data_IF_111455767076
#
_entry.id   IF_111455767076
#
_cell.length_a   1.000
_cell.length_b   1.000
_cell.length_c   1.000
_cell.angle_alpha   90.00
_cell.angle_beta   90.00
_cell.angle_gamma   90.00
#
_symmetry.space_group_name_H-M   'P 1'
#
loop_
_entity.id
_entity.type
_entity.pdbx_description
1 polymer ?
#
# COMPACT_ATOMS: atom_id res chain seq x y z
N UNK A 1 -19.75 29.57 -23.89
CA UNK A 1 -19.44 28.96 -25.60
C UNK A 1 -20.24 28.13 -25.68
N UNK A 2 -20.51 28.26 -26.85
CA UNK A 2 -21.64 27.61 -27.86
C UNK A 2 -21.10 26.08 -28.17
N UNK A 3 -19.98 25.37 -28.09
CA UNK A 3 -19.24 24.37 -28.54
C UNK A 3 -19.40 23.21 -27.82
N UNK A 4 -19.20 21.60 -28.10
CA UNK A 4 -18.70 20.93 -27.16
C UNK A 4 -17.44 21.00 -26.90
N UNK A 5 -17.13 20.87 -25.74
CA UNK A 5 -15.26 21.03 -25.13
C UNK A 5 -14.92 20.24 -25.67
N UNK A 6 -13.64 20.36 -25.67
CA UNK A 6 -12.31 19.60 -26.02
C UNK A 6 -11.94 18.75 -24.29
N UNK A 7 -10.58 17.98 -24.56
CA UNK A 7 -10.29 18.03 -23.60
C UNK A 7 -9.62 18.67 -22.38
N UNK A 8 -9.04 19.50 -23.29
CA UNK A 8 -8.15 20.67 -23.09
C UNK A 8 -9.66 21.92 -22.32
N UNK A 9 -10.30 21.95 -23.07
CA UNK A 9 -11.27 22.93 -22.15
C UNK A 9 -11.88 22.63 -20.71
N UNK A 10 -12.13 21.27 -20.50
CA UNK A 10 -12.31 20.27 -19.24
C UNK A 10 -11.15 20.55 -18.41
N UNK A 11 -10.10 19.98 -18.90
CA UNK A 11 -8.69 20.10 -17.98
C UNK A 11 -8.83 21.37 -17.35
N UNK A 12 -8.84 22.63 -18.23
CA UNK A 12 -8.79 24.23 -17.38
C UNK A 12 -9.75 24.63 -16.65
N UNK A 13 -10.95 23.83 -16.82
CA UNK A 13 -12.23 24.53 -16.14
C UNK A 13 -12.05 23.63 -14.68
N UNK A 14 -11.85 22.65 -14.44
CA UNK A 14 -11.86 21.47 -13.29
C UNK A 14 -10.14 21.99 -12.79
N UNK A 15 -8.86 22.40 -13.38
CA UNK A 15 -7.62 22.66 -12.63
C UNK A 15 -7.73 23.89 -12.35
N UNK A 16 -8.90 25.05 -12.16
CA UNK A 16 -8.95 26.28 -11.68
C UNK A 16 -9.46 25.81 -10.47
N UNK A 17 -10.18 24.89 -10.08
CA UNK A 17 -11.25 24.55 -9.01
C UNK A 17 -10.54 23.26 -8.06
N UNK A 18 -10.11 22.10 -8.70
CA UNK A 18 -9.67 21.18 -7.92
C UNK A 18 -8.03 20.68 -8.78
N UNK A 19 -7.50 20.39 -7.92
CA UNK A 19 -5.82 19.41 -8.31
C UNK A 19 -6.94 17.71 -7.74
N UNK A 20 -6.72 17.24 -9.17
CA UNK A 20 -6.71 15.95 -9.29
C UNK A 20 -5.87 14.98 -9.52
N UNK A 21 -6.04 13.78 -8.87
CA UNK A 21 -4.93 12.68 -9.15
C UNK A 21 -5.70 10.95 -9.03
N UNK A 22 -5.11 10.03 -9.88
CA UNK A 22 -5.45 8.81 -9.92
C UNK A 22 -4.32 8.03 -9.04
N UNK A 23 -5.28 7.66 -7.85
CA UNK A 23 -4.06 6.84 -7.08
C UNK A 23 -3.64 4.98 -7.59
N UNK A 24 -2.23 5.32 -7.83
CA UNK A 24 -2.33 4.22 -8.03
C UNK A 24 -2.31 2.65 -7.55
N UNK A 25 -3.29 2.55 -5.89
CA UNK A 25 -2.87 1.61 -5.13
C UNK A 25 -4.06 1.31 -4.86
N UNK A 26 -5.00 2.71 -4.36
CA UNK A 26 -6.43 2.34 -4.39
C UNK A 26 -7.42 2.18 -5.68
N UNK A 27 -7.00 2.80 -6.87
CA UNK A 27 -7.34 2.67 -7.95
C UNK A 27 -8.53 3.95 -8.20
N UNK A 28 -8.66 4.59 -7.43
CA UNK A 28 -9.38 5.44 -6.71
C UNK A 28 -9.07 7.03 -7.63
N UNK A 29 -9.98 7.67 -7.95
CA UNK A 29 -9.86 9.44 -7.93
C UNK A 29 -9.48 9.96 -6.67
N UNK A 30 -8.19 10.68 -6.38
CA UNK A 30 -8.37 11.26 -5.92
C UNK A 30 -8.31 13.04 -5.82
N UNK A 31 -8.83 14.30 -5.20
CA UNK A 31 -9.01 15.55 -5.72
C UNK A 31 -8.72 16.26 -3.97
N UNK A 32 -8.16 17.77 -4.26
CA UNK A 32 -8.58 18.55 -3.47
C UNK A 32 -8.97 19.81 -4.17
N UNK A 33 -9.41 20.97 -3.11
CA UNK A 33 -9.48 22.13 -4.05
C UNK A 33 -8.40 23.06 -4.19
N UNK A 34 -8.09 23.72 -5.07
CA UNK A 34 -6.93 24.47 -5.27
C UNK A 34 -6.94 25.91 -4.31
N UNK A 35 -5.45 25.83 -3.96
CA UNK A 35 -5.63 27.34 -2.83
C UNK A 35 -6.15 27.01 -1.53
N UNK A 36 -5.92 26.11 -1.07
CA UNK A 36 -6.37 25.59 0.52
C UNK A 36 -5.23 24.37 0.66
N UNK A 37 -3.92 25.44 0.38
CA UNK A 37 -2.77 24.71 1.15
C UNK A 37 -2.00 23.84 1.02
N UNK A 38 -2.28 22.95 2.38
CA UNK A 38 -1.67 21.40 2.85
C UNK A 38 -3.10 20.60 3.32
N UNK A 39 -4.21 21.05 2.71
CA UNK A 39 -5.62 20.05 2.72
C UNK A 39 -5.03 18.52 1.68
N UNK A 40 -4.68 17.40 2.66
CA UNK A 40 -5.10 16.29 1.98
C UNK A 40 -5.76 16.14 0.76
N UNK A 41 -5.49 15.23 -0.68
CA UNK A 41 -5.93 14.97 -1.12
C UNK A 41 -7.12 13.57 -0.43
N UNK A 42 -8.19 13.73 -0.91
CA UNK A 42 -9.30 12.99 -0.67
C UNK A 42 -10.34 12.51 -1.89
N UNK A 43 -10.22 10.99 -1.58
CA UNK A 43 -11.06 10.11 -2.23
C UNK A 43 -12.11 10.86 -3.04
N UNK A 44 -12.14 11.02 -4.04
CA UNK A 44 -13.30 11.77 -4.93
C UNK A 44 -14.57 11.47 -5.13
N UNK A 45 -15.49 12.06 -4.48
CA UNK A 45 -16.79 11.95 -3.65
C UNK A 45 -17.88 12.12 -4.40
N UNK A 46 -19.06 11.45 -5.00
CA UNK A 46 -20.02 11.77 -5.81
C UNK A 46 -20.40 13.33 -6.11
N UNK A 47 -20.49 13.85 -4.52
CA UNK A 47 -20.69 15.31 -4.65
C UNK A 47 -19.73 16.21 -5.12
N UNK A 48 -18.61 16.11 -5.22
CA UNK A 48 -17.09 16.76 -6.08
C UNK A 48 -17.16 16.45 -7.72
N UNK A 49 -17.50 15.12 -7.55
CA UNK A 49 -17.99 14.68 -9.26
C UNK A 49 -18.83 16.02 -9.55
N UNK A 50 -19.89 15.71 -9.07
CA UNK A 50 -21.42 16.03 -9.52
C UNK A 50 -20.67 17.68 -9.61
N UNK A 51 -19.71 18.19 -8.75
CA UNK A 51 -19.80 19.80 -8.28
C UNK A 51 -18.60 20.48 -9.97
N UNK A 52 -17.70 19.15 -10.32
CA UNK A 52 -16.98 19.65 -11.19
C UNK A 52 -17.90 19.34 -12.84
N UNK A 53 -18.90 18.49 -12.75
CA UNK A 53 -19.76 18.66 -13.92
C UNK A 53 -20.69 19.50 -13.56
N UNK A 54 -21.11 20.27 -13.15
CA UNK A 54 -21.80 21.33 -12.59
C UNK A 54 -21.02 22.77 -13.79
N UNK A 55 -19.63 22.84 -13.58
CA UNK A 55 -18.79 23.78 -13.51
C UNK A 55 -18.10 23.65 -14.85
N UNK A 56 -18.41 22.64 -15.08
CA UNK A 56 -17.87 22.24 -16.99
C UNK A 56 -19.24 22.88 -17.80
N UNK A 57 -20.43 22.54 -17.08
CA UNK A 57 -21.71 23.05 -17.85
C UNK A 57 -22.43 23.68 -18.08
N UNK A 58 -21.74 25.19 -17.22
CA UNK A 58 -21.88 26.29 -16.90
C UNK A 58 -21.09 27.09 -17.93
N UNK A 59 -19.82 26.50 -18.09
CA UNK A 59 -19.41 26.83 -19.82
C UNK A 59 -19.62 26.51 -20.84
N UNK A 60 -19.98 24.95 -20.47
CA UNK A 60 -20.62 24.10 -21.91
C UNK A 60 -21.79 23.53 -21.61
N UNK A 61 -22.72 24.31 -21.53
CA UNK A 61 -24.31 22.98 -21.57
C UNK A 61 -24.41 22.43 -21.93
N UNK A 62 -24.08 21.86 -23.26
CA UNK A 62 -23.91 20.79 -24.09
C UNK A 62 -23.00 19.67 -23.92
N UNK A 63 -21.98 19.99 -22.95
CA UNK A 63 -21.24 18.80 -22.00
C UNK A 63 -22.18 17.71 -21.61
N UNK A 64 -21.73 16.22 -21.89
CA UNK A 64 -22.17 15.40 -21.46
C UNK A 64 -21.42 14.90 -20.31
N UNK A 65 -22.21 14.59 -19.37
CA UNK A 65 -21.04 13.79 -18.19
C UNK A 65 -19.71 13.19 -18.28
N UNK A 66 -20.44 11.70 -19.30
CA UNK A 66 -19.55 10.91 -20.00
C UNK A 66 -18.54 11.20 -20.65
N UNK A 67 -18.31 12.78 -21.07
CA UNK A 67 -17.01 13.25 -21.59
C UNK A 67 -16.29 13.70 -20.66
N UNK A 68 -16.73 14.49 -19.39
CA UNK A 68 -16.02 14.54 -18.20
C UNK A 68 -15.37 13.28 -17.48
N UNK A 69 -15.97 12.46 -17.81
CA UNK A 69 -15.76 10.86 -17.27
C UNK A 69 -14.54 10.62 -17.81
N UNK A 70 -15.02 10.45 -18.95
CA UNK A 70 -13.41 10.12 -20.05
C UNK A 70 -12.08 11.31 -19.93
N UNK A 71 -12.42 12.39 -19.56
CA UNK A 71 -11.04 13.17 -18.91
C UNK A 71 -10.41 12.80 -17.63
N UNK A 72 -11.48 12.60 -16.64
CA UNK A 72 -11.18 12.27 -15.53
C UNK A 72 -10.40 11.05 -15.15
N UNK A 73 -10.87 10.13 -16.32
CA UNK A 73 -10.12 8.34 -16.55
C UNK A 73 -9.33 8.00 -17.52
N UNK A 74 -8.60 9.83 -18.14
CA UNK A 74 -7.57 9.52 -19.09
C UNK A 74 -6.08 9.88 -18.52
N UNK A 75 -5.11 9.39 -19.46
CA UNK A 75 -3.66 10.31 -19.09
C UNK A 75 -3.69 11.89 -18.74
N UNK A 76 -4.54 12.49 -19.00
CA UNK A 76 -4.45 13.67 -18.70
C UNK A 76 -4.63 14.58 -17.16
N UNK A 77 -5.24 12.85 -16.32
CA UNK A 77 -5.23 12.88 -14.96
C UNK A 77 -4.18 12.21 -14.59
N UNK A 78 -2.88 12.85 -13.66
CA UNK A 78 -1.53 12.08 -13.22
C UNK A 78 -1.63 10.83 -12.31
N UNK A 79 -1.33 10.15 -12.75
CA UNK A 79 -0.62 8.51 -11.88
C UNK A 79 -0.18 8.89 -10.33
N UNK A 80 -0.47 8.91 -9.25
CA UNK A 80 0.38 8.66 -8.06
C UNK A 80 0.38 8.04 -7.09
N UNK A 81 1.57 7.61 -6.66
CA UNK A 81 1.74 6.76 -5.90
C UNK A 81 2.21 7.10 -4.35
N UNK A 82 1.41 6.88 -3.97
CA UNK A 82 1.46 7.17 -2.38
C UNK A 82 2.36 7.18 -1.62
N UNK A 83 3.17 5.71 -1.35
CA UNK A 83 3.95 5.37 -0.84
C UNK A 83 5.36 5.81 -1.61
N UNK A 84 5.68 6.18 -3.00
CA UNK A 84 6.38 6.44 -3.67
C UNK A 84 6.71 8.05 -3.14
N UNK A 85 5.36 8.55 -3.22
CA UNK A 85 5.05 10.68 -3.09
C UNK A 85 5.40 10.48 -1.94
N UNK A 86 5.63 9.45 -0.92
CA UNK A 86 5.73 9.88 0.30
C UNK A 86 7.18 9.58 1.04
N UNK A 87 7.98 8.62 -0.09
CA UNK A 87 9.46 8.18 0.18
C UNK A 87 10.41 8.93 -0.01
N UNK A 88 9.81 9.64 -1.47
CA UNK A 88 10.75 10.91 -2.00
C UNK A 88 10.17 12.67 -1.52
N UNK A 89 9.15 12.56 -0.61
CA UNK A 89 8.94 14.02 0.35
C UNK A 89 9.93 13.45 1.37
N UNK A 90 10.55 12.41 1.99
CA UNK A 90 11.35 12.46 3.10
C UNK A 90 12.60 13.25 3.05
N UNK A 91 12.96 14.19 4.26
CA UNK A 91 14.20 15.03 3.84
C UNK A 91 15.44 14.08 3.89
N UNK A 92 16.51 14.43 3.76
CA UNK A 92 18.10 14.01 3.73
C UNK A 92 17.94 13.29 4.64
N UNK A 93 19.02 11.49 4.60
CA UNK A 93 19.00 11.17 5.89
C UNK A 93 20.34 11.78 6.84
N UNK A 94 20.16 11.75 8.23
CA UNK A 94 20.83 12.43 8.89
C UNK A 94 21.78 11.83 9.72
N UNK A 95 22.28 10.28 9.27
CA UNK A 95 23.00 9.61 9.91
C UNK A 95 22.42 9.15 11.38
N UNK A 96 21.29 8.81 11.55
CA UNK A 96 20.59 8.15 12.69
C UNK A 96 20.01 6.64 12.26
N UNK A 97 19.86 5.45 12.79
CA UNK A 97 19.72 3.92 12.62
C UNK A 97 18.27 4.25 13.27
N UNK A 98 17.43 4.38 12.56
CA UNK A 98 16.24 4.14 13.25
C UNK A 98 15.87 2.91 12.46
N UNK A 99 16.02 2.28 11.90
CA UNK A 99 15.74 1.24 11.46
C UNK A 99 16.14 -0.15 12.74
N UNK A 100 17.57 0.71 13.09
CA UNK A 100 17.96 -0.40 14.19
C UNK A 100 17.55 -0.32 15.95
N UNK A 101 17.03 0.55 15.74
CA UNK A 101 16.33 1.87 16.88
C UNK A 101 14.74 1.01 17.36
N UNK A 102 14.43 0.60 15.65
CA UNK A 102 12.81 -0.05 15.58
C UNK A 102 12.89 -1.41 16.46
N UNK A 103 14.53 -1.96 15.57
CA UNK A 103 14.40 -3.52 15.58
C UNK A 103 14.62 -3.72 16.67
N UNK A 104 15.37 -3.16 17.94
CA UNK A 104 15.40 -2.92 18.97
C UNK A 104 14.87 -3.00 20.10
N UNK A 105 13.46 -2.27 19.60
CA UNK A 105 11.93 -2.18 20.88
C UNK A 105 11.30 -3.90 20.54
N UNK A 106 11.87 -4.42 19.52
CA UNK A 106 11.48 -6.01 19.86
C UNK A 106 12.38 -6.47 20.63
N UNK A 107 13.30 -6.65 20.35
CA UNK A 107 14.78 -7.82 20.93
C UNK A 107 16.54 -7.08 20.28
N UNK A 108 16.84 -7.45 21.33
CA UNK A 108 18.44 -6.88 21.01
C UNK A 108 19.30 -7.68 20.67
N UNK A 109 18.58 -8.74 19.70
CA UNK A 109 19.52 -9.57 19.25
C UNK A 109 19.75 -9.24 17.53
N UNK A 110 20.71 -9.66 17.38
CA UNK A 110 21.94 -8.79 16.49
C UNK A 110 21.35 -9.72 14.79
N UNK A 111 21.21 -10.48 15.02
CA UNK A 111 20.24 -11.57 13.74
C UNK A 111 18.90 -10.81 13.71
N UNK A 112 17.83 -10.92 14.30
CA UNK A 112 16.74 -10.03 14.41
C UNK A 112 16.70 -8.79 14.08
N UNK A 113 18.00 -7.78 14.45
CA UNK A 113 18.18 -6.61 13.65
C UNK A 113 18.13 -6.93 12.26
N UNK A 114 19.30 -7.18 12.07
CA UNK A 114 19.98 -7.86 10.64
C UNK A 114 18.53 -8.07 9.75
N UNK A 115 17.98 -9.15 10.25
CA UNK A 115 16.80 -10.18 9.08
C UNK A 115 15.59 -8.91 9.17
N UNK A 116 15.58 -7.31 9.93
CA UNK A 116 13.83 -6.79 9.85
C UNK A 116 14.64 -5.39 9.23
N UNK A 117 16.14 -5.38 9.02
CA UNK A 117 16.86 -4.19 8.14
C UNK A 117 16.74 -4.96 6.64
N UNK A 118 16.74 -6.02 6.54
CA UNK A 118 16.78 -6.47 5.34
C UNK A 118 15.61 -6.38 4.90
N UNK A 119 14.45 -7.22 5.49
CA UNK A 119 13.20 -6.91 5.57
C UNK A 119 12.68 -5.57 4.68
N UNK A 120 12.76 -4.67 5.99
CA UNK A 120 12.54 -3.35 5.94
C UNK A 120 12.99 -2.57 4.58
N UNK A 121 13.78 -2.83 3.65
CA UNK A 121 14.99 -2.30 3.19
C UNK A 121 14.08 -3.36 1.76
N UNK A 122 13.82 -4.23 1.56
CA UNK A 122 13.09 -5.17 0.55
C UNK A 122 12.33 -4.51 0.06
N UNK A 123 10.72 -4.30 1.53
CA UNK A 123 9.76 -3.18 1.41
C UNK A 123 9.68 -2.12 0.26
N UNK A 124 10.87 -1.31 1.56
CA UNK A 124 10.77 0.13 0.59
C UNK A 124 11.33 -0.16 -0.50
N UNK A 125 12.19 -0.43 -0.86
CA UNK A 125 12.50 -1.22 -2.68
C UNK A 125 11.17 -1.27 -3.76
N UNK A 126 10.25 -2.36 -2.85
CA UNK A 126 9.12 -2.62 -4.12
C UNK A 126 8.38 -1.37 -3.93
N UNK A 127 8.51 -0.15 -2.68
CA UNK A 127 7.30 0.59 -2.76
C UNK A 127 8.04 1.91 -3.77
N UNK A 128 9.23 1.56 -3.94
CA UNK A 128 9.82 2.78 -4.84
C UNK A 128 9.74 2.93 -6.23
N UNK A 129 9.59 1.06 -6.14
CA UNK A 129 8.96 0.78 -8.00
C UNK A 129 8.69 2.02 -8.78
N UNK A 130 8.51 2.28 -9.83
CA UNK A 130 7.88 2.79 -10.58
C UNK A 130 6.29 1.71 -11.64
N UNK A 131 5.41 2.44 -11.72
CA UNK A 131 4.13 1.80 -12.23
C UNK A 131 4.52 2.16 -14.18
N UNK A 132 4.73 0.69 -14.85
CA UNK A 132 4.81 1.16 -16.26
C UNK A 132 6.08 1.42 -16.82
N UNK A 133 7.05 1.35 -15.97
CA UNK A 133 8.61 1.03 -16.08
C UNK A 133 9.02 -0.53 -17.06
N UNK A 134 9.38 -0.09 -17.74
CA UNK A 134 10.56 -0.31 -18.71
C UNK A 134 11.10 -2.26 -18.56
N UNK A 135 11.36 -3.02 -19.68
CA UNK A 135 12.22 -3.92 -19.89
C UNK A 135 13.02 -4.83 -18.78
N UNK A 136 13.30 -4.23 -17.51
CA UNK A 136 14.08 -4.20 -16.67
C UNK A 136 12.95 -5.93 -15.77
N UNK A 137 13.60 -7.22 -15.16
CA UNK A 137 13.50 -7.77 -14.51
C UNK A 137 12.70 -7.50 -12.87
N UNK A 138 11.97 -7.44 -13.43
CA UNK A 138 10.52 -7.64 -12.26
C UNK A 138 11.01 -8.82 -11.09
N UNK A 139 11.95 -8.05 -9.92
CA UNK A 139 11.82 -8.49 -8.86
C UNK A 139 11.33 -8.21 -7.57
N UNK A 140 10.62 -8.78 -7.00
CA UNK A 140 10.23 -8.47 -5.90
C UNK A 140 11.01 -9.17 -4.88
N UNK A 141 12.17 -8.05 -3.99
CA UNK A 141 13.23 -8.74 -3.33
C UNK A 141 12.31 -8.95 -1.67
N UNK A 142 11.03 -8.98 -1.52
CA UNK A 142 10.46 -8.82 -0.09
C UNK A 142 9.54 -10.34 0.21
N UNK A 143 10.30 -11.41 -0.25
CA UNK A 143 9.68 -13.13 -0.24
C UNK A 143 9.54 -13.38 1.26
N UNK A 144 10.33 -12.50 2.06
CA UNK A 144 10.37 -13.52 3.67
C UNK A 144 9.22 -12.52 4.14
N UNK A 145 8.76 -13.67 5.46
CA UNK A 145 7.96 -12.35 6.62
C UNK A 145 8.72 -12.56 7.81
N UNK A 146 8.88 -11.69 8.83
CA UNK A 146 9.35 -11.72 9.99
C UNK A 146 8.21 -11.77 10.89
N UNK A 147 7.77 -13.37 12.06
CA UNK A 147 6.98 -13.19 12.55
C UNK A 147 7.21 -12.83 14.22
N UNK A 148 6.74 -12.45 14.78
CA UNK A 148 6.72 -11.99 15.95
C UNK A 148 6.01 -12.68 16.95
N UNK A 149 6.56 -13.65 17.75
CA UNK A 149 6.15 -14.93 18.56
C UNK A 149 5.93 -14.52 19.76
N UNK A 150 5.17 -15.13 20.87
CA UNK A 150 5.30 -15.19 22.19
C UNK A 150 4.01 -15.44 22.37
N UNK A 151 3.85 -16.47 23.48
CA UNK A 151 3.17 -17.02 24.29
C UNK A 151 2.16 -16.34 25.50
N UNK A 152 3.13 -14.95 25.79
CA UNK A 152 1.86 -13.82 26.22
C UNK A 152 1.60 -13.31 25.70
N UNK A 153 0.10 -13.04 25.63
CA UNK A 153 -0.66 -11.72 25.30
C UNK A 153 0.09 -10.13 25.11
N UNK A 154 -0.70 -9.60 24.93
CA UNK A 154 -0.84 -8.06 25.09
C UNK A 154 0.97 -7.65 25.23
N UNK A 155 1.97 -7.97 24.60
CA UNK A 155 3.16 -7.43 24.46
C UNK A 155 3.13 -6.36 23.29
N UNK A 156 2.20 -5.91 22.47
CA UNK A 156 2.13 -4.95 21.61
C UNK A 156 2.48 -5.76 20.02
N UNK A 157 3.01 -6.57 20.33
CA UNK A 157 2.86 -7.29 18.69
C UNK A 157 2.16 -6.71 17.24
N UNK A 158 1.25 -6.98 17.36
CA UNK A 158 -0.10 -6.24 16.56
C UNK A 158 -0.01 -4.74 16.53
N UNK A 159 0.55 -4.04 17.45
CA UNK A 159 0.42 -2.47 17.53
C UNK A 159 2.27 -2.01 16.60
N UNK A 160 2.83 -2.48 16.90
CA UNK A 160 4.21 -2.32 16.76
C UNK A 160 4.26 -2.92 14.76
N UNK A 161 3.06 -4.06 14.59
CA UNK A 161 3.49 -3.87 13.34
C UNK A 161 2.77 -2.74 12.55
N UNK A 162 1.45 -2.38 12.83
CA UNK A 162 0.77 -1.48 12.48
C UNK A 162 1.52 -0.24 12.43
N UNK A 163 2.48 0.25 13.71
CA UNK A 163 3.13 1.22 13.55
C UNK A 163 4.32 1.27 12.67
N UNK A 164 4.58 0.59 11.46
CA UNK A 164 5.32 0.02 10.70
C UNK A 164 4.95 1.34 9.60
N UNK A 165 4.08 1.70 9.40
CA UNK A 165 3.59 2.81 8.81
C UNK A 165 2.93 3.95 9.01
N UNK A 166 3.34 5.24 8.59
CA UNK A 166 3.26 6.42 9.04
C UNK A 166 1.84 6.63 9.00
N UNK A 167 1.25 7.42 9.84
CA UNK A 167 -0.03 7.91 9.92
C UNK A 167 -0.61 8.02 8.62
N UNK A 168 -0.20 8.96 7.42
CA UNK A 168 -0.77 8.87 6.36
C UNK A 168 -0.93 8.24 5.62
N UNK A 169 0.03 7.09 5.54
CA UNK A 169 -0.50 5.17 4.87
C UNK A 169 -0.84 4.43 6.16
N UNK A 170 -1.32 5.10 6.82
CA UNK A 170 -1.93 3.79 7.72
C UNK A 170 -3.65 2.93 6.83
N UNK A 171 -3.80 3.85 5.93
CA UNK A 171 -4.41 3.41 4.86
C UNK A 171 -4.31 1.72 4.30
N UNK A 172 -2.87 1.80 3.61
CA UNK A 172 -2.51 0.71 3.05
C UNK A 172 -1.74 -0.80 3.95
N UNK A 173 -2.17 -0.43 5.13
CA UNK A 173 -1.80 -1.47 6.43
C UNK A 173 -3.26 -2.07 6.42
N UNK A 174 -3.15 -3.68 6.49
CA UNK A 174 -4.13 -5.15 6.72
C UNK A 174 -3.70 -5.29 7.81
N UNK A 175 -4.21 -5.41 8.44
CA UNK A 175 -4.70 -7.11 9.58
C UNK A 175 -5.34 -7.68 9.43
N UNK A 176 -6.56 -7.95 8.14
CA UNK A 176 -7.34 -8.74 7.76
C UNK A 176 -7.12 -9.12 6.29
N UNK A 177 -6.14 -10.37 6.69
CA UNK A 177 -5.71 -11.45 5.25
C UNK A 177 -6.58 -12.57 5.30
N UNK A 178 -7.53 -12.66 4.35
CA UNK A 178 -8.45 -13.56 4.37
C UNK A 178 -7.83 -14.58 2.61
N UNK A 179 -7.75 -15.63 3.08
CA UNK A 179 -6.76 -16.41 2.22
C UNK A 179 -7.89 -17.96 1.55
N UNK A 180 -9.45 -17.57 1.78
CA UNK A 180 -10.56 -18.10 1.63
C UNK A 180 -10.55 -17.98 -0.17
N UNK A 181 -10.43 -17.13 -0.68
CA UNK A 181 -10.08 -16.68 -2.01
C UNK A 181 -8.85 -16.04 -2.61
N UNK A 182 -8.21 -17.23 -3.73
CA UNK A 182 -7.19 -16.51 -4.08
C UNK A 182 -7.07 -15.20 -4.93
N UNK A 183 -7.81 -15.11 -5.46
CA UNK A 183 -8.61 -14.03 -6.41
C UNK A 183 -8.78 -12.77 -5.54
N UNK A 184 -9.24 -12.46 -4.19
CA UNK A 184 -9.46 -11.58 -3.61
C UNK A 184 -7.90 -11.50 -2.52
N UNK A 185 -7.58 -12.30 -2.43
CA UNK A 185 -5.73 -12.59 -1.69
C UNK A 185 -4.92 -11.87 -2.85
N UNK A 186 -4.81 -11.74 -3.51
CA UNK A 186 -4.14 -11.52 -5.40
C UNK A 186 -4.07 -10.04 -5.06
N UNK A 187 -5.65 -9.02 -4.89
CA UNK A 187 -5.73 -8.19 -5.15
C UNK A 187 -5.34 -7.05 -4.29
N UNK A 188 -5.29 -7.65 -2.95
CA UNK A 188 -5.17 -7.29 -1.93
C UNK A 188 -3.69 -6.69 -1.85
N UNK A 189 -2.44 -7.44 -2.53
CA UNK A 189 -0.87 -7.90 -2.64
C UNK A 189 -0.62 -6.29 -3.82
N UNK A 190 -1.80 -6.00 -4.43
CA UNK A 190 -1.43 -4.64 -5.12
C UNK A 190 -2.06 -3.24 -4.46
N UNK A 191 -2.58 -3.42 -3.64
CA UNK A 191 -3.52 -2.25 -2.80
C UNK A 191 -2.95 -2.07 -1.49
N UNK A 192 -2.74 -2.96 -0.80
CA UNK A 192 -1.69 -2.47 0.54
C UNK A 192 -0.42 -2.70 0.29
N UNK A 193 0.61 -1.93 1.25
CA UNK A 193 2.04 -1.96 1.49
C UNK A 193 2.09 -3.20 2.03
N UNK A 194 1.68 -3.09 3.60
CA UNK A 194 1.79 -4.08 4.19
C UNK A 194 0.81 -4.47 4.61
N UNK A 195 0.52 -5.99 5.03
CA UNK A 195 -0.55 -6.91 5.26
C UNK A 195 0.50 -7.53 6.71
N UNK A 196 -0.33 -7.84 7.74
CA UNK A 196 0.39 -8.46 9.07
C UNK A 196 -0.64 -9.54 8.68
N UNK A 197 -0.04 -10.67 8.77
CA UNK A 197 -0.94 -11.82 9.16
C UNK A 197 -0.68 -12.39 10.83
N UNK A 198 -2.16 -11.52 11.23
CA UNK A 198 -1.99 -11.85 12.78
C UNK A 198 -2.51 -13.22 12.69
N UNK A 199 -2.47 -13.87 14.75
CA UNK A 199 -3.24 -15.12 14.51
C UNK A 199 -2.22 -16.11 13.55
N UNK A 200 -1.02 -15.90 12.76
CA UNK A 200 -0.63 -16.87 12.32
C UNK A 200 -0.95 -18.38 12.33
N UNK A 201 -0.62 -18.61 13.38
CA UNK A 201 -1.03 -20.18 13.59
C UNK A 201 -2.32 -20.68 13.77
N UNK A 202 -3.13 -20.18 13.29
CA UNK A 202 -4.21 -20.47 12.89
C UNK A 202 -4.67 -20.68 11.09
N UNK A 203 -3.53 -20.26 10.24
CA UNK A 203 -3.57 -20.81 9.62
C UNK A 203 -3.47 -22.30 9.31
N UNK A 204 -4.50 -22.71 8.51
CA UNK A 204 -4.96 -24.22 8.12
C UNK A 204 -3.41 -24.55 6.69
N UNK A 205 -2.99 -26.21 6.88
CA UNK A 205 -2.18 -26.08 5.51
C UNK A 205 -2.57 -25.75 4.08
N UNK A 206 -3.55 -25.56 4.07
CA UNK A 206 -4.42 -25.39 2.70
C UNK A 206 -3.73 -23.64 2.49
N UNK A 207 -4.42 -23.05 3.53
CA UNK A 207 -3.70 -21.55 3.60
C UNK A 207 -2.27 -21.10 3.25
N UNK A 208 -1.61 -22.13 4.14
CA UNK A 208 -0.56 -21.92 4.13
C UNK A 208 0.28 -22.10 2.87
N UNK A 209 -0.11 -23.30 2.22
CA UNK A 209 -0.08 -23.29 0.59
C UNK A 209 0.05 -21.77 -0.21
N UNK A 210 -1.37 -21.52 -0.06
CA UNK A 210 -1.82 -20.40 -1.28
C UNK A 210 -0.92 -18.74 -0.20
N UNK A 211 -1.07 -18.74 1.09
CA UNK A 211 0.13 -17.94 1.29
C UNK A 211 1.57 -17.98 0.76
N UNK A 212 2.19 -19.30 0.52
CA UNK A 212 3.67 -19.33 0.14
C UNK A 212 3.34 -19.22 -1.31
N UNK A 213 2.67 -19.33 -2.01
CA UNK A 213 2.31 -19.20 -3.75
C UNK A 213 2.10 -17.25 -3.81
N UNK A 214 1.67 -16.62 -3.14
CA UNK A 214 1.02 -15.43 -3.19
C UNK A 214 2.31 -14.71 -2.60
N UNK A 215 3.62 -15.20 -1.82
CA UNK A 215 4.66 -14.56 -1.45
C UNK A 215 5.74 -14.01 -2.82
N UNK A 216 5.75 -15.09 -3.59
CA UNK A 216 6.36 -15.70 -4.76
C UNK A 216 6.16 -14.55 -6.07
N UNK A 217 4.86 -13.92 -5.97
CA UNK A 217 4.15 -13.04 -7.10
C UNK A 217 4.65 -11.87 -7.12
N UNK A 218 5.13 -11.32 -8.27
CA UNK A 218 6.00 -9.93 -8.51
C UNK A 218 4.49 -9.19 -8.76
N UNK A 219 3.60 -9.74 -9.55
CA UNK A 219 2.83 -9.27 -9.95
C UNK A 219 1.41 -9.71 -9.77
N UNK A 220 0.53 -8.84 -9.96
CA UNK A 220 -0.99 -9.57 -9.45
C UNK A 220 -1.73 -9.08 -10.79
N UNK A 221 -3.33 -10.09 -11.16
CA UNK A 221 -4.07 -9.57 -12.22
C UNK A 221 -5.33 -9.55 -11.19
N UNK A 222 -5.60 -8.04 -11.64
CA UNK A 222 -6.60 -7.59 -11.35
C UNK A 222 -7.53 -6.38 -12.13
N UNK A 223 -8.84 -6.60 -11.80
CA UNK A 223 -9.77 -5.85 -12.25
C UNK A 223 -9.84 -4.49 -11.97
N UNK A 224 -9.30 -3.45 -13.29
CA UNK A 224 -9.34 -2.08 -12.55
C UNK A 224 -11.21 -1.59 -12.73
N UNK A 225 -11.44 -0.30 -12.27
CA UNK A 225 -13.10 -0.21 -12.56
C UNK A 225 -12.94 0.67 -14.06
N UNK A 226 -14.09 0.42 -14.50
CA UNK A 226 -14.14 0.72 -16.06
C UNK A 226 -13.37 0.08 -17.04
N UNK A 227 -11.96 -1.04 -16.60
CA UNK A 227 -11.70 -2.08 -17.38
C UNK A 227 -12.27 -3.05 -17.90
N UNK A 228 -12.35 -3.15 -19.61
CA UNK A 228 -12.88 -4.30 -19.64
C UNK A 228 -12.02 -5.84 -19.83
N UNK A 229 -10.59 -5.79 -19.01
CA UNK A 229 -10.10 -6.79 -19.34
C UNK A 229 -9.09 -6.67 -17.38
N UNK A 230 -8.32 -7.65 -17.72
CA UNK A 230 -7.49 -7.83 -16.28
C UNK A 230 -6.33 -7.44 -16.84
N UNK A 231 -5.53 -5.88 -15.62
CA UNK A 231 -4.96 -5.19 -15.82
C UNK A 231 -3.63 -5.84 -14.40
N UNK A 232 -2.55 -6.64 -15.29
CA UNK A 232 -1.27 -6.74 -14.30
C UNK A 232 -1.13 -5.74 -13.80
N UNK A 233 -1.12 -5.86 -12.43
CA UNK A 233 -0.70 -4.19 -11.45
C UNK A 233 0.78 -5.17 -10.75
N UNK A 234 1.58 -4.45 -10.15
CA UNK A 234 2.85 -5.12 -9.39
C UNK A 234 2.48 -5.15 -8.46
N UNK A 235 2.76 -6.11 -7.32
CA UNK A 235 2.52 -6.75 -6.00
C UNK A 235 3.58 -4.93 -5.39
N UNK A 236 2.76 -4.64 -4.34
CA UNK A 236 3.49 -3.45 -3.42
C UNK A 236 3.77 -4.04 -2.22
N UNK A 237 2.66 -5.20 -1.68
CA UNK A 237 2.69 -6.12 -0.11
C UNK A 237 3.80 -6.52 0.25
N UNK A 238 4.56 -6.12 1.17
CA UNK A 238 5.23 -6.85 2.32
C UNK A 238 4.29 -7.98 3.51
N UNK A 239 4.73 -8.51 3.83
CA UNK A 239 4.50 -9.29 5.00
C UNK A 239 4.90 -9.19 6.49
N UNK A 240 4.07 -9.16 7.50
CA UNK A 240 5.11 -9.60 8.85
C UNK A 240 3.83 -10.04 9.12
N UNK A 241 4.20 -10.56 10.53
CA UNK A 241 3.14 -11.84 11.04
C UNK A 241 2.95 -11.80 12.97
N UNK A 242 1.93 -11.89 13.17
CA UNK A 242 2.20 -11.88 14.88
C UNK A 242 1.62 -13.73 15.07
N UNK A 243 1.78 -14.21 16.05
CA UNK A 243 1.77 -15.81 16.48
C UNK A 243 1.71 -15.68 17.98
N UNK A 244 0.64 -16.20 18.59
CA UNK A 244 0.75 -16.91 19.85
C UNK A 244 1.60 -17.98 20.78
N UNK A 245 1.78 -18.78 19.34
CA UNK A 245 2.24 -20.34 19.53
C UNK A 245 3.86 -19.85 19.40
N UNK A 246 4.64 -20.23 19.94
CA UNK A 246 6.29 -20.78 20.12
C UNK A 246 6.43 -21.73 18.93
N UNK A 247 5.64 -22.72 18.90
CA UNK A 247 6.64 -24.04 18.34
C UNK A 247 6.17 -24.03 16.75
N UNK A 248 6.00 -23.25 16.38
CA UNK A 248 5.33 -22.78 14.54
C UNK A 248 6.72 -22.75 14.30
N UNK A 249 8.21 -23.25 14.80
CA UNK A 249 9.40 -23.33 14.18
C UNK A 249 9.78 -25.12 13.80
N UNK A 250 8.76 -25.62 14.14
CA UNK A 250 8.91 -27.26 14.04
C UNK A 250 8.95 -27.53 12.79
N UNK A 251 8.35 -26.68 11.68
CA UNK A 251 8.08 -27.35 10.31
C UNK A 251 9.10 -27.40 9.00
N UNK A 252 10.29 -28.33 9.21
CA UNK A 252 11.20 -27.81 8.33
C UNK A 252 11.13 -28.11 6.74
N UNK A 253 9.65 -27.66 6.02
CA UNK A 253 9.49 -27.79 4.81
C UNK A 253 8.82 -26.38 4.37
N UNK A 254 8.54 -25.46 5.70
CA UNK A 254 8.07 -24.03 5.28
C UNK A 254 8.67 -23.30 5.97
N UNK A 255 9.94 -23.22 6.57
CA UNK A 255 10.14 -21.76 7.63
C UNK A 255 11.52 -21.11 6.45
N UNK A 256 12.56 -21.46 5.56
CA UNK A 256 12.56 -20.19 4.80
C UNK A 256 12.06 -19.30 4.35
N UNK A 257 10.72 -19.27 4.78
CA UNK A 257 10.16 -17.67 3.85
C UNK A 257 10.23 -17.01 5.26
N UNK A 258 9.87 -17.62 6.32
CA UNK A 258 9.41 -17.15 7.52
C UNK A 258 10.75 -16.95 8.68
N UNK A 259 10.81 -15.81 9.13
CA UNK A 259 11.85 -15.62 10.48
C UNK A 259 10.83 -15.33 11.83
N UNK A 260 11.28 -16.04 12.65
CA UNK A 260 10.68 -15.92 13.39
C UNK A 260 11.25 -15.52 15.03
N UNK A 261 10.94 -14.15 15.25
CA UNK A 261 11.59 -13.65 16.63
C UNK A 261 10.67 -13.83 17.87
N UNK A 262 11.25 -14.02 19.10
CA UNK A 262 10.16 -14.23 20.05
C UNK A 262 10.80 -13.22 20.70
N UNK A 263 9.38 -12.68 21.30
CA UNK A 263 9.17 -11.29 22.00
C UNK A 263 9.10 -11.67 23.39
N UNK A 264 9.98 -11.49 24.19
CA UNK A 264 10.08 -11.54 25.87
C UNK A 264 9.52 -10.54 26.46
N UNK A 265 9.98 -9.29 25.87
CA UNK A 265 9.42 -8.34 26.83
C UNK A 265 8.51 -7.16 25.90
N UNK A 266 7.42 -6.63 26.64
CA UNK A 266 6.32 -5.59 25.98
C UNK A 266 7.09 -4.76 25.18
N UNK A 267 6.66 -4.32 23.81
CA UNK A 267 7.13 -3.91 22.50
C UNK A 267 6.60 -2.27 23.03
N UNK A 268 7.90 -1.13 23.02
CA UNK A 268 7.35 0.51 23.80
C UNK A 268 6.31 1.05 21.96
N UNK A 269 5.55 1.64 22.34
CA UNK A 269 4.75 1.88 21.29
C UNK A 269 4.83 3.19 21.40
N UNK A 270 6.10 3.82 21.97
CA UNK A 270 6.50 5.67 21.48
C UNK A 270 6.27 5.94 20.21
N UNK A 271 5.94 6.97 19.55
CA UNK A 271 6.04 7.14 18.24
C UNK A 271 7.51 7.07 17.56
N UNK A 272 7.46 6.97 16.36
CA UNK A 272 8.30 6.40 15.17
C UNK A 272 8.79 7.84 14.89
N UNK A 273 9.95 8.06 14.86
CA UNK A 273 10.11 9.60 13.58
C UNK A 273 10.70 8.39 12.41
N UNK A 274 9.73 8.65 11.73
CA UNK A 274 9.99 8.64 10.23
C UNK A 274 10.82 9.01 9.12
#
# INVERSE_FOLDING_TARGET
>A
ATGIPTLGDIHSIISEHWDVRHNALSNNLEAKPVGLGNEAFESLTERMHNSMVNRVQEVFPLCFRSKIDSYLFSDEVPLFNPLRGYLLGLPAWDGTDRIGELAARVSDDALWTRVFRTWLRGAVKGWMQEEGGGSAPRVFDCQTAPLLVSERQGLGKSTFCRMLLPECLRMYYSDKFDLSSDSHAEKLLGQFALINMDEFDRYSERQMGVLKNLMQLTDVKMRRPRSRGLSEVRRVAAFIGTSNYSELLADPTGSRRFFCQVVERPIGNAPIDY
#
